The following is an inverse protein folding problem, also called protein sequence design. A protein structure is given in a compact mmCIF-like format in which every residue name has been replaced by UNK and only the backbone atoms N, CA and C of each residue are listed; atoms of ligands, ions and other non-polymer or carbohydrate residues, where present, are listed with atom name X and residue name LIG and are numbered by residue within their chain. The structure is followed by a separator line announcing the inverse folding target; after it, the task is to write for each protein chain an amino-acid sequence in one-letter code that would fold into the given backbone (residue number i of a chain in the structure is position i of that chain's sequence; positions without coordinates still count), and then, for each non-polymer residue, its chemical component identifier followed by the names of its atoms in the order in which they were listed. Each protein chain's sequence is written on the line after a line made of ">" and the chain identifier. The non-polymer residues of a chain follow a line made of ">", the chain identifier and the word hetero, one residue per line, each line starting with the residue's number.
data_IF_982637005901
#
_entry.id   IF_982637005901
#
_cell.length_a   1.000
_cell.length_b   1.000
_cell.length_c   1.000
_cell.angle_alpha   90.00
_cell.angle_beta   90.00
_cell.angle_gamma   90.00
#
_symmetry.space_group_name_H-M   'P 1'
#
loop_
_entity.id
_entity.type
_entity.pdbx_description
1 polymer ?
#
# COMPACT_ATOMS: atom_id res chain seq x y z
N UNK A 1 -18.40 -7.74 2.30
CA UNK A 1 -17.27 -6.54 2.68
C UNK A 1 -17.83 -5.04 1.95
N UNK A 2 -18.68 -4.72 3.38
CA UNK A 2 -19.56 -3.56 2.57
C UNK A 2 -18.42 -2.26 2.51
N UNK A 3 -18.79 -1.47 1.45
CA UNK A 3 -17.55 -0.30 2.10
C UNK A 3 -16.05 -0.29 1.07
N UNK A 4 -15.73 -1.46 0.62
CA UNK A 4 -14.35 -1.46 -0.51
C UNK A 4 -15.01 -1.62 -1.81
N UNK A 5 -14.12 -0.59 -2.43
CA UNK A 5 -14.63 -0.10 -3.98
C UNK A 5 -13.65 -0.81 -4.98
N UNK A 6 -13.86 -1.19 -5.77
CA UNK A 6 -12.88 -2.12 -6.75
C UNK A 6 -12.93 -0.68 -8.05
N UNK A 7 -12.06 -0.09 -8.38
CA UNK A 7 -11.63 0.54 -9.73
C UNK A 7 -11.30 -0.62 -11.06
N UNK A 8 -12.27 -0.72 -12.01
CA UNK A 8 -12.20 -1.26 -13.27
C UNK A 8 -11.46 -0.28 -14.33
N UNK A 9 -10.72 -1.17 -15.27
CA UNK A 9 -10.48 -0.87 -16.72
C UNK A 9 -11.36 -1.08 -17.71
N UNK A 10 -11.54 -0.57 -18.71
CA UNK A 10 -12.66 -0.51 -19.91
C UNK A 10 -12.59 -2.20 -20.72
N UNK A 11 -12.12 -2.96 -20.17
CA UNK A 11 -12.40 -4.66 -19.97
C UNK A 11 -12.79 -5.26 -18.65
N UNK A 12 -12.93 -4.86 -17.64
CA UNK A 12 -13.18 -5.25 -16.17
C UNK A 12 -12.75 -5.56 -15.60
N UNK A 13 -11.15 -5.29 -15.93
CA UNK A 13 -9.97 -5.91 -15.01
C UNK A 13 -10.12 -4.87 -13.95
N UNK A 14 -9.52 -5.31 -13.03
CA UNK A 14 -9.14 -4.18 -11.28
C UNK A 14 -8.24 -3.79 -11.78
N UNK A 15 -8.51 -1.97 -11.64
CA UNK A 15 -6.70 -1.71 -11.79
C UNK A 15 -6.77 -0.67 -10.34
N UNK A 16 -7.55 -1.06 -9.21
CA UNK A 16 -7.47 0.01 -8.29
C UNK A 16 -8.30 -1.08 -6.70
N UNK A 17 -7.65 -0.50 -5.75
CA UNK A 17 -8.87 -1.10 -4.90
C UNK A 17 -9.00 0.13 -3.63
N UNK A 18 -10.13 0.58 -3.49
CA UNK A 18 -10.27 1.78 -2.12
C UNK A 18 -10.72 0.82 -1.10
N UNK A 19 -10.27 1.37 0.04
CA UNK A 19 -10.53 0.21 1.31
C UNK A 19 -10.33 1.57 2.14
N UNK A 20 -11.97 1.98 3.12
CA UNK A 20 -11.80 2.89 4.01
C UNK A 20 -10.83 1.74 5.16
N UNK A 21 -10.27 3.47 5.85
CA UNK A 21 -9.68 3.15 7.13
C UNK A 21 -9.82 2.00 8.14
N UNK A 22 -10.93 1.93 8.62
CA UNK A 22 -11.34 0.52 9.55
C UNK A 22 -11.69 -0.45 8.90
N UNK A 23 -11.37 -0.86 7.60
CA UNK A 23 -11.48 -1.63 6.78
C UNK A 23 -9.92 -2.50 6.43
N UNK A 24 -9.04 -1.82 6.75
CA UNK A 24 -7.65 -1.81 5.83
C UNK A 24 -7.16 -3.12 7.06
N UNK A 25 -6.84 -2.69 8.20
CA UNK A 25 -6.30 -3.65 9.05
C UNK A 25 -6.82 -5.25 8.56
N UNK A 26 -8.24 -5.17 8.59
CA UNK A 26 -8.48 -6.81 8.15
C UNK A 26 -7.90 -7.08 6.79
N UNK A 27 -8.14 -6.63 5.80
CA UNK A 27 -7.48 -7.00 4.90
C UNK A 27 -6.47 -6.90 3.93
N UNK A 28 -5.53 -5.61 4.70
CA UNK A 28 -4.26 -5.61 4.05
C UNK A 28 -3.24 -6.82 3.98
N UNK A 29 -3.62 -7.88 4.32
CA UNK A 29 -2.99 -9.26 4.08
C UNK A 29 -3.29 -10.12 3.02
N UNK A 30 -4.56 -10.04 2.47
CA UNK A 30 -5.13 -10.34 1.76
C UNK A 30 -5.09 -9.54 0.18
N UNK A 31 -4.92 -8.08 0.20
CA UNK A 31 -5.06 -7.57 -1.05
C UNK A 31 -3.52 -6.55 -1.49
N UNK A 32 -2.76 -6.63 -0.08
CA UNK A 32 -1.59 -6.14 0.30
C UNK A 32 -0.57 -6.88 0.52
N UNK A 33 0.28 -7.05 -1.00
CA UNK A 33 1.55 -7.64 -0.55
C UNK A 33 2.85 -6.71 -1.36
N UNK A 34 3.33 -6.38 -0.13
CA UNK A 34 4.18 -5.14 0.01
C UNK A 34 5.66 -5.50 -1.07
N UNK A 35 6.06 -6.98 -1.12
CA UNK A 35 6.94 -7.65 -2.16
C UNK A 35 6.96 -7.23 -3.23
N UNK A 36 5.61 -6.97 -3.47
CA UNK A 36 5.26 -6.90 -5.42
C UNK A 36 5.24 -5.59 -5.28
N UNK A 37 4.86 -4.72 -4.85
CA UNK A 37 5.03 -3.46 -5.36
C UNK A 37 6.32 -2.56 -4.83
N UNK A 38 7.40 -3.43 -4.29
CA UNK A 38 8.89 -3.12 -4.53
C UNK A 38 9.82 -2.51 -5.61
N UNK A 39 8.92 -1.44 -6.41
CA UNK A 39 10.00 -1.14 -7.35
C UNK A 39 10.97 0.04 -7.14
N UNK A 40 10.84 1.07 -6.01
CA UNK A 40 11.29 2.17 -4.92
C UNK A 40 12.33 1.05 -3.71
N UNK A 41 12.11 -0.15 -3.49
CA UNK A 41 12.58 -0.86 -3.00
C UNK A 41 13.32 -2.38 -3.32
N UNK A 42 13.33 -2.17 -4.35
CA UNK A 42 14.20 -3.43 -5.31
C UNK A 42 15.33 -3.49 -5.03
N UNK A 43 15.89 -3.94 -3.97
CA UNK A 43 17.56 -3.84 -3.68
C UNK A 43 17.84 -2.99 -2.46
N UNK A 44 17.42 -2.96 -1.53
CA UNK A 44 16.93 -2.15 -0.26
C UNK A 44 17.17 -3.60 0.79
N UNK A 45 18.53 -3.89 1.86
CA UNK A 45 18.20 -4.97 2.25
C UNK A 45 17.75 -4.58 3.42
N UNK A 46 17.52 -3.85 3.87
CA UNK A 46 16.67 -3.32 4.75
C UNK A 46 15.58 -2.15 5.34
N UNK A 47 14.27 -3.17 4.95
CA UNK A 47 13.02 -2.65 4.75
C UNK A 47 12.81 -1.23 6.29
N UNK A 48 13.05 -2.24 6.92
CA UNK A 48 12.68 -1.16 8.55
C UNK A 48 13.32 -0.05 8.65
N UNK A 49 14.50 0.21 8.46
CA UNK A 49 15.50 1.37 8.49
C UNK A 49 15.29 2.29 7.31
N UNK A 50 14.90 1.73 5.95
CA UNK A 50 13.81 2.58 4.87
C UNK A 50 12.82 3.37 5.00
N UNK A 51 11.65 2.52 5.79
CA UNK A 51 10.37 2.85 6.35
C UNK A 51 10.60 4.12 7.34
N UNK A 52 11.90 3.81 8.48
CA UNK A 52 12.41 5.09 9.66
C UNK A 52 12.84 6.45 8.90
N UNK A 53 13.99 6.24 7.85
CA UNK A 53 14.07 7.20 7.32
C UNK A 53 13.01 8.43 6.44
N UNK A 54 12.00 7.54 5.54
CA UNK A 54 10.86 8.22 4.94
C UNK A 54 9.98 8.98 6.04
N UNK A 55 9.32 8.47 7.50
CA UNK A 55 8.89 8.73 8.56
C UNK A 55 9.54 9.77 8.77
N UNK A 56 10.92 9.96 9.17
CA UNK A 56 11.49 10.78 9.76
C UNK A 56 11.96 12.04 8.66
N UNK A 57 11.64 12.03 7.63
CA UNK A 57 11.83 13.02 6.29
C UNK A 57 9.84 13.16 6.35
N UNK A 58 9.06 13.12 6.43
CA UNK A 58 7.46 13.55 6.59
C UNK A 58 7.06 14.29 7.71
N UNK A 59 8.24 13.81 9.00
CA UNK A 59 7.81 14.51 9.92
C UNK A 59 8.72 15.67 10.49
N UNK A 60 9.69 16.07 9.44
CA UNK A 60 10.68 17.31 9.41
C UNK A 60 9.91 18.67 9.01
N UNK A 61 9.10 18.49 7.93
CA UNK A 61 8.17 19.53 7.70
C UNK A 61 6.98 20.19 8.42
N UNK A 62 6.81 19.69 9.44
CA UNK A 62 4.99 19.77 10.75
C UNK A 62 5.84 20.36 11.50
#
# INVERSE_FOLDING_TARGET
>A
MEGIEYIYDKHGRIKGVIVPPELWEKVREKIFEPSKYRGIYKGRKDLKKSLRELRDEWERDF
#
